data_IF_157415434943
#
_entry.id   IF_157415434943
#
_cell.length_a   1.000
_cell.length_b   1.000
_cell.length_c   1.000
_cell.angle_alpha   90.00
_cell.angle_beta   90.00
_cell.angle_gamma   90.00
#
_symmetry.space_group_name_H-M   'P 1'
#
loop_
_entity.id
_entity.type
_entity.pdbx_description
1 polymer ?
#
# COMPACT_ATOMS: atom_id res chain seq x y z
N UNK A 1 -4.09 -23.63 3.40
CA UNK A 1 -2.52 -23.96 4.00
C UNK A 1 -2.51 -23.46 5.04
N UNK A 2 -2.79 -24.18 6.64
CA UNK A 2 -2.05 -23.91 7.56
C UNK A 2 -0.80 -23.27 7.92
N UNK A 3 -0.82 -21.51 8.45
CA UNK A 3 0.92 -20.86 8.77
C UNK A 3 0.44 -21.27 10.02
N UNK A 4 1.95 -22.19 10.33
CA UNK A 4 2.31 -23.43 11.85
C UNK A 4 2.95 -22.05 12.27
N UNK A 5 2.53 -21.08 13.15
CA UNK A 5 3.07 -20.63 14.72
C UNK A 5 4.14 -19.82 14.09
N UNK A 6 4.64 -18.71 15.07
CA UNK A 6 5.67 -17.91 15.11
C UNK A 6 7.21 -18.95 14.63
N UNK A 7 7.03 -19.69 14.62
CA UNK A 7 8.36 -20.60 14.43
C UNK A 7 8.93 -21.21 13.28
N UNK A 8 7.76 -20.74 12.16
CA UNK A 8 8.58 -20.35 10.86
C UNK A 8 8.55 -19.10 9.90
N UNK A 9 9.08 -18.14 10.65
CA UNK A 9 9.36 -16.52 10.08
C UNK A 9 10.15 -16.91 9.02
N UNK A 10 10.94 -17.29 8.73
CA UNK A 10 11.83 -18.04 7.37
C UNK A 10 11.31 -18.47 6.00
N UNK A 11 10.17 -19.23 6.25
CA UNK A 11 9.10 -20.01 5.67
C UNK A 11 8.29 -18.82 4.88
N UNK A 12 7.52 -18.20 6.03
CA UNK A 12 6.47 -16.76 5.76
C UNK A 12 7.24 -16.12 5.29
N UNK A 13 8.49 -15.29 5.14
CA UNK A 13 9.57 -14.14 4.20
C UNK A 13 10.02 -14.97 2.95
N UNK A 14 9.65 -16.37 2.78
CA UNK A 14 10.41 -16.57 1.46
C UNK A 14 9.35 -16.76 1.02
N UNK A 15 8.02 -17.12 1.32
CA UNK A 15 6.39 -17.73 1.33
C UNK A 15 6.01 -16.24 0.40
N UNK A 16 6.07 -15.00 1.13
CA UNK A 16 5.90 -13.92 0.04
C UNK A 16 6.37 -13.29 -0.70
N UNK A 17 7.83 -13.42 -0.82
CA UNK A 17 8.98 -12.79 -1.72
C UNK A 17 8.54 -14.19 -3.18
N UNK A 18 8.18 -15.21 -2.79
CA UNK A 18 7.97 -16.20 -3.91
C UNK A 18 6.84 -15.89 -4.89
N UNK A 19 5.25 -15.45 -3.76
CA UNK A 19 4.26 -14.78 -4.45
C UNK A 19 4.39 -13.77 -5.31
N UNK A 20 5.25 -12.87 -4.39
CA UNK A 20 5.79 -11.44 -5.03
C UNK A 20 6.08 -11.74 -6.15
N UNK A 21 7.18 -12.46 -6.18
CA UNK A 21 8.31 -13.09 -7.39
C UNK A 21 7.30 -13.68 -8.72
N UNK A 22 6.44 -14.47 -8.46
CA UNK A 22 5.04 -15.06 -9.14
C UNK A 22 4.20 -14.07 -9.92
N UNK A 23 3.96 -13.22 -9.04
CA UNK A 23 2.71 -11.80 -9.43
C UNK A 23 3.41 -10.68 -10.63
N UNK A 24 4.74 -10.43 -9.88
CA UNK A 24 5.29 -9.30 -10.84
C UNK A 24 5.95 -9.29 -11.79
N UNK A 25 5.94 -8.18 -12.59
CA UNK A 25 6.68 -8.24 -13.87
C UNK A 25 7.81 -7.69 -13.94
N UNK A 26 9.13 -7.58 -15.05
CA UNK A 26 9.69 -6.59 -15.05
C UNK A 26 9.41 -4.95 -15.74
N UNK A 27 10.08 -4.02 -14.80
CA UNK A 27 9.81 -2.91 -14.56
C UNK A 27 8.49 -2.83 -14.04
N UNK A 28 7.69 -3.77 -13.28
CA UNK A 28 6.46 -3.27 -12.68
C UNK A 28 7.36 -2.60 -10.95
N UNK A 29 6.41 -1.53 -10.46
CA UNK A 29 6.98 -0.82 -8.71
C UNK A 29 6.03 -1.46 -8.15
N UNK A 30 6.65 -1.97 -7.40
CA UNK A 30 6.17 -2.45 -5.76
C UNK A 30 6.12 -1.23 -5.02
N UNK A 31 5.33 -1.16 -4.39
CA UNK A 31 5.61 -0.09 -3.06
C UNK A 31 4.90 -1.40 -1.77
N UNK A 32 6.44 -1.23 -0.89
CA UNK A 32 6.16 -1.89 0.38
C UNK A 32 5.97 -0.73 1.43
N UNK A 33 4.52 -0.78 1.52
CA UNK A 33 4.15 0.41 3.32
C UNK A 33 4.56 -0.31 4.89
N UNK A 34 5.68 -0.39 4.27
CA UNK A 34 6.84 -0.72 5.68
C UNK A 34 6.31 -1.80 6.24
N UNK A 35 7.34 -2.08 7.34
CA UNK A 35 8.07 -3.27 8.08
C UNK A 35 8.17 -4.71 7.16
N UNK A 36 8.91 -4.22 6.15
CA UNK A 36 9.58 -5.27 5.17
C UNK A 36 9.91 -6.77 5.92
N UNK A 37 11.09 -5.93 6.59
CA UNK A 37 11.91 -6.39 6.93
C UNK A 37 12.23 -7.39 8.78
N UNK A 38 11.34 -8.35 8.88
CA UNK A 38 11.24 -8.96 9.89
C UNK A 38 12.69 -9.92 10.15
N UNK A 39 13.14 -10.71 9.15
CA UNK A 39 14.16 -11.65 9.44
C UNK A 39 15.60 -10.82 9.03
N UNK A 40 16.61 -11.66 9.47
CA UNK A 40 18.01 -11.20 9.27
C UNK A 40 18.40 -10.92 7.89
N UNK A 41 19.39 -9.75 7.99
CA UNK A 41 19.91 -9.18 6.96
C UNK A 41 20.38 -10.23 5.94
N UNK A 42 20.81 -11.03 5.96
CA UNK A 42 21.10 -12.36 4.80
C UNK A 42 20.14 -12.55 3.98
N UNK A 43 18.94 -12.75 5.08
CA UNK A 43 17.69 -13.58 3.85
C UNK A 43 16.78 -12.46 3.79
N UNK A 44 17.05 -11.21 3.66
CA UNK A 44 16.22 -10.07 3.44
C UNK A 44 17.03 -9.57 1.82
N UNK A 45 18.64 -9.37 1.91
CA UNK A 45 19.16 -9.01 0.78
C UNK A 45 18.93 -10.38 -0.35
N UNK A 46 18.91 -11.75 -0.13
CA UNK A 46 18.73 -12.71 -0.70
C UNK A 46 17.18 -12.42 -1.47
N UNK A 47 16.62 -12.44 -0.65
CA UNK A 47 15.33 -12.32 -1.75
C UNK A 47 14.74 -10.68 -1.90
N UNK A 48 15.39 -9.35 -1.71
CA UNK A 48 15.20 -8.43 -2.46
C UNK A 48 15.85 -8.52 -3.70
N UNK A 49 16.98 -9.44 -4.04
CA UNK A 49 18.04 -9.74 -4.94
C UNK A 49 17.29 -10.68 -5.76
N UNK A 50 16.63 -11.09 -5.08
CA UNK A 50 15.85 -11.95 -6.34
C UNK A 50 14.59 -11.02 -6.92
N UNK A 51 13.97 -10.08 -6.67
CA UNK A 51 13.10 -9.26 -7.22
C UNK A 51 14.03 -8.04 -8.15
N UNK A 52 14.57 -7.52 -7.43
CA UNK A 52 16.10 -6.79 -8.14
C UNK A 52 16.46 -7.56 -10.07
N UNK A 53 16.97 -8.79 -9.23
CA UNK A 53 17.21 -9.42 -10.61
C UNK A 53 15.97 -9.60 -11.67
N UNK A 54 15.12 -9.64 -11.51
CA UNK A 54 13.56 -9.82 -12.12
C UNK A 54 13.50 -8.33 -12.99
N UNK A 55 14.27 -7.03 -12.38
CA UNK A 55 14.04 -5.82 -13.37
C UNK A 55 13.11 -5.27 -12.48
N UNK A 56 12.65 -5.52 -10.86
CA UNK A 56 11.37 -4.95 -10.54
C UNK A 56 11.67 -3.81 -9.44
N UNK A 57 10.95 -2.73 -9.66
CA UNK A 57 11.63 -0.91 -9.19
C UNK A 57 10.54 -1.48 -7.65
N UNK A 58 11.54 -1.54 -6.48
CA UNK A 58 10.68 -1.63 -4.83
C UNK A 58 11.14 0.05 -4.33
N UNK A 59 9.47 0.30 -3.67
CA UNK A 59 9.69 1.68 -3.12
C UNK A 59 9.70 0.90 -1.32
N UNK A 60 10.27 1.58 -1.03
CA UNK A 60 9.89 1.68 0.37
C UNK A 60 9.32 2.59 1.26
N UNK A 61 8.43 2.95 1.89
CA UNK A 61 7.39 3.38 2.68
C UNK A 61 8.21 2.62 4.11
N UNK A 62 8.48 3.44 4.91
CA UNK A 62 9.22 3.37 6.45
C UNK A 62 8.23 3.10 7.38
N UNK A 63 8.12 1.48 7.84
CA UNK A 63 7.72 1.37 9.14
C UNK A 63 8.46 1.50 10.33
N UNK A 64 7.80 1.04 11.46
CA UNK A 64 8.49 1.19 12.67
C UNK A 64 9.75 0.23 12.96
N UNK A 65 9.27 -1.17 12.32
CA UNK A 65 10.42 -2.40 12.39
C UNK A 65 11.51 -1.84 11.06
N UNK A 66 11.27 -1.67 10.54
CA UNK A 66 12.34 -0.95 9.08
C UNK A 66 13.86 -0.49 9.61
N UNK A 67 14.42 -0.54 11.05
CA UNK A 67 15.37 0.94 11.34
C UNK A 67 16.61 -0.13 11.03
N UNK A 68 16.40 -0.96 10.35
CA UNK A 68 17.57 -2.13 10.12
C UNK A 68 17.68 -1.47 8.26
N UNK A 69 17.08 -1.25 7.47
CA UNK A 69 16.82 -0.58 6.34
C UNK A 69 17.91 0.28 5.86
N UNK A 70 18.22 1.19 6.64
CA UNK A 70 19.54 2.44 6.35
C UNK A 70 20.18 1.83 5.32
N UNK A 71 20.56 0.55 5.58
CA UNK A 71 21.80 -0.04 5.61
C UNK A 71 21.27 -1.23 3.97
N UNK A 72 20.65 -1.10 3.51
CA UNK A 72 20.17 -1.88 2.47
C UNK A 72 19.63 -0.69 1.20
N UNK A 73 19.66 0.65 1.51
CA UNK A 73 19.27 1.75 0.45
C UNK A 73 19.18 1.66 -1.13
N UNK A 74 20.75 0.81 -1.93
CA UNK A 74 21.07 0.55 -2.94
C UNK A 74 19.86 -0.32 -3.27
N UNK A 75 19.11 -1.46 -2.64
CA UNK A 75 17.72 -2.33 -3.10
C UNK A 75 16.64 -2.02 -3.24
N UNK A 76 16.39 -0.56 -3.39
CA UNK A 76 15.54 0.40 -3.09
C UNK A 76 15.65 1.41 -4.21
N UNK A 77 14.26 1.67 -5.06
CA UNK A 77 14.59 2.75 -6.16
C UNK A 77 14.54 4.26 -4.91
N UNK A 78 13.34 4.38 -4.03
CA UNK A 78 12.82 5.10 -3.66
C UNK A 78 12.58 4.48 -1.60
N UNK A 79 13.12 5.52 -1.07
CA UNK A 79 13.01 5.17 0.49
C UNK A 79 12.35 6.96 0.91
N UNK A 80 11.16 6.66 1.51
CA UNK A 80 9.87 7.43 2.29
C UNK A 80 9.48 7.24 3.12
N UNK A 81 9.22 8.31 4.02
CA UNK A 81 8.31 8.08 4.82
C UNK A 81 6.39 8.32 4.48
N UNK A 82 6.56 9.42 3.84
CA UNK A 82 4.86 9.45 3.25
C UNK A 82 5.61 9.80 1.73
N UNK A 83 4.88 9.19 0.68
CA UNK A 83 5.01 8.91 -0.82
C UNK A 83 3.76 9.29 -1.43
N UNK A 84 3.46 10.32 -2.26
CA UNK A 84 2.02 10.83 -2.75
C UNK A 84 2.64 10.14 -4.67
N UNK A 85 1.33 10.03 -5.31
CA UNK A 85 2.10 9.60 -6.41
C UNK A 85 0.82 9.58 -7.38
N UNK A 86 1.07 10.07 -8.38
CA UNK A 86 -0.67 10.42 -9.22
C UNK A 86 -0.32 9.32 -10.67
N UNK A 87 -1.93 8.68 -11.14
CA UNK A 87 -1.83 7.92 -12.03
C UNK A 87 -2.78 9.00 -12.61
N UNK A 88 -2.35 8.75 -13.92
CA UNK A 88 -3.28 9.33 -15.20
C UNK A 88 -4.11 8.55 -15.70
N UNK A 89 -5.34 8.58 -15.71
CA UNK A 89 -6.51 8.31 -16.04
C UNK A 89 -6.10 7.30 -17.82
N UNK A 90 -5.14 9.01 -18.89
CA UNK A 90 -5.11 8.81 -19.91
C UNK A 90 -3.41 7.91 -19.92
N UNK A 91 -3.07 7.56 -19.25
CA UNK A 91 -2.02 5.85 -19.02
C UNK A 91 -2.80 4.25 -18.95
N UNK A 92 -3.82 4.71 -17.49
CA UNK A 92 -4.57 3.81 -17.56
C UNK A 92 -5.87 3.95 -17.45
N UNK A 93 -6.39 2.99 -18.52
CA UNK A 93 -7.95 3.28 -19.27
C UNK A 93 -8.50 2.29 -18.22
N UNK A 94 -7.91 1.74 -17.15
CA UNK A 94 -9.01 0.65 -16.35
C UNK A 94 -9.24 2.17 -14.92
N UNK A 95 -8.66 3.05 -15.13
CA UNK A 95 -8.94 4.07 -13.71
C UNK A 95 -10.13 4.82 -14.27
N UNK A 96 -11.07 5.15 -13.40
CA UNK A 96 -12.36 5.94 -13.73
C UNK A 96 -12.25 7.62 -13.91
N UNK A 97 -11.01 8.00 -13.07
CA UNK A 97 -10.58 9.21 -13.41
C UNK A 97 -9.23 9.25 -13.01
N UNK A 98 -8.34 10.31 -12.65
CA UNK A 98 -6.91 10.52 -12.47
C UNK A 98 -7.24 10.66 -10.87
N UNK A 99 -6.52 9.73 -10.59
CA UNK A 99 -6.02 9.04 -8.95
C UNK A 99 -4.81 9.32 -8.35
N UNK A 100 -5.06 10.37 -7.40
CA UNK A 100 -3.82 10.66 -6.11
C UNK A 100 -4.08 9.70 -5.01
N UNK A 101 -2.76 8.78 -4.92
CA UNK A 101 -2.54 8.04 -3.56
C UNK A 101 -1.52 8.77 -2.95
N UNK A 102 -1.64 9.29 -1.88
CA UNK A 102 -0.46 9.32 -0.41
C UNK A 102 -0.61 7.88 0.64
N UNK A 103 0.73 7.20 0.22
CA UNK A 103 1.09 5.82 0.71
C UNK A 103 1.26 6.42 2.11
N UNK A 104 1.31 5.69 3.78
CA UNK A 104 1.88 6.12 4.71
C UNK A 104 2.15 4.66 5.22
N UNK A 105 2.82 4.12 5.84
CA UNK A 105 2.76 3.13 6.59
C UNK A 105 1.42 3.33 7.99
N UNK A 106 1.31 4.31 8.33
CA UNK A 106 0.01 4.42 9.77
C UNK A 106 -1.03 4.80 8.46
N UNK A 107 -2.01 4.63 9.22
CA UNK A 107 -3.27 5.13 8.65
C UNK A 107 -3.04 6.98 9.24
N UNK A 108 -3.83 7.65 8.43
CA UNK A 108 -3.96 9.00 8.55
C UNK A 108 -5.14 9.19 8.54
N UNK A 109 -5.55 10.41 9.59
CA UNK A 109 -6.39 11.06 9.54
C UNK A 109 -6.69 12.48 8.73
N UNK A 110 -5.56 13.20 7.83
CA UNK A 110 -5.44 13.69 7.10
C UNK A 110 -4.22 13.64 6.49
N UNK A 111 -4.07 13.24 5.07
CA UNK A 111 -2.97 13.31 3.91
C UNK A 111 -2.90 14.59 2.61
N UNK A 112 -2.01 14.20 2.20
CA UNK A 112 -2.31 15.77 0.60
C UNK A 112 -2.93 15.24 0.07
N UNK A 113 -3.94 16.27 -0.34
CA UNK A 113 -4.92 16.19 -1.57
C UNK A 113 -6.41 15.11 -0.65
N UNK A 114 -6.40 14.84 0.14
CA UNK A 114 -7.47 14.83 0.87
C UNK A 114 -8.54 15.31 0.20
N UNK A 115 -9.08 16.54 0.52
CA UNK A 115 -9.50 17.40 0.03
C UNK A 115 -10.61 17.50 -1.29
N UNK A 116 -9.16 17.16 -1.86
CA UNK A 116 -9.48 16.89 -3.45
C UNK A 116 -9.75 15.19 -4.10
N UNK A 117 -9.85 14.26 -3.06
CA UNK A 117 -10.22 13.13 -3.23
C UNK A 117 -9.06 12.23 -3.54
N UNK A 118 -7.88 12.57 -3.24
CA UNK A 118 -7.01 11.41 -2.79
C UNK A 118 -7.03 10.58 -1.90
N UNK A 119 -6.90 9.23 -2.28
CA UNK A 119 -6.79 8.36 -1.39
C UNK A 119 -5.61 7.83 -0.29
N UNK A 120 -5.48 7.90 0.72
CA UNK A 120 -4.91 6.90 1.66
C UNK A 120 -4.58 5.57 1.58
N UNK A 121 -3.50 4.97 1.28
CA UNK A 121 -3.09 3.85 1.23
C UNK A 121 -1.89 3.65 2.50
N UNK A 122 -2.70 2.33 3.39
CA UNK A 122 -1.68 2.20 4.46
C UNK A 122 -1.65 0.60 5.00
N UNK A 123 -0.49 0.06 6.35
CA UNK A 123 -0.63 -1.14 6.69
C UNK A 123 -0.50 -1.04 8.32
N UNK A 124 0.57 -1.30 9.01
CA UNK A 124 0.46 -1.23 10.36
C UNK A 124 -0.38 -2.03 10.79
N UNK A 125 -1.64 -1.80 11.09
CA UNK A 125 -2.54 -2.33 11.81
C UNK A 125 -3.30 -3.71 11.57
N UNK A 126 -2.57 -4.17 10.61
CA UNK A 126 -2.61 -5.85 10.52
C UNK A 126 -4.45 -6.05 10.21
N UNK A 127 -4.59 -7.17 10.57
CA UNK A 127 -6.11 -7.49 9.90
C UNK A 127 -7.19 -6.74 11.15
N UNK A 128 -7.08 -5.73 12.03
CA UNK A 128 -7.50 -5.12 13.32
C UNK A 128 -8.07 -3.90 12.54
N UNK A 129 -9.85 -4.37 11.97
CA UNK A 129 -10.72 -3.75 11.32
C UNK A 129 -11.23 -2.40 12.12
N UNK A 130 -10.83 -2.39 13.46
CA UNK A 130 -11.56 -1.63 14.58
C UNK A 130 -10.88 -0.03 14.95
N UNK A 131 -9.58 -0.05 14.18
CA UNK A 131 -9.03 1.19 14.21
C UNK A 131 -9.17 2.27 13.29
N UNK A 132 -10.00 2.46 11.91
CA UNK A 132 -10.29 3.25 11.47
C UNK A 132 -11.93 3.58 11.14
N UNK A 133 -13.01 2.99 12.05
CA UNK A 133 -14.40 3.23 11.83
C UNK A 133 -14.53 4.86 12.24
N UNK A 134 -13.61 5.76 12.08
CA UNK A 134 -13.91 7.23 11.92
C UNK A 134 -14.72 7.78 11.02
N UNK A 135 -15.32 7.07 9.65
CA UNK A 135 -16.06 7.42 9.06
C UNK A 135 -15.18 7.81 7.85
N UNK A 136 -13.64 7.38 7.27
CA UNK A 136 -12.72 7.87 6.62
C UNK A 136 -12.91 6.83 5.17
N UNK A 137 -14.32 7.35 4.68
CA UNK A 137 -14.32 6.17 3.46
C UNK A 137 -13.04 6.08 2.36
N UNK A 138 -11.99 7.23 2.39
CA UNK A 138 -11.30 7.06 1.36
C UNK A 138 -10.10 6.30 1.98
N UNK A 139 -9.96 5.97 2.76
CA UNK A 139 -8.59 5.09 3.82
C UNK A 139 -8.26 3.89 3.34
N UNK A 140 -7.85 3.11 2.31
CA UNK A 140 -7.34 1.40 2.53
C UNK A 140 -6.39 1.01 3.18
N UNK A 141 -6.69 -0.28 3.85
CA UNK A 141 -5.53 -1.09 4.74
C UNK A 141 -5.46 -1.84 3.32
N UNK A 142 -4.19 -1.76 3.09
CA UNK A 142 -3.15 -3.05 1.97
C UNK A 142 -1.99 -3.92 2.68
N UNK A 143 -2.23 -3.79 3.90
CA UNK A 143 -1.18 -4.40 4.77
C UNK A 143 -1.99 -5.83 4.77
N UNK A 144 -0.55 -6.68 4.31
CA UNK A 144 -0.75 -8.15 3.41
C UNK A 144 -1.85 -9.47 4.08
N UNK A 145 -1.91 -9.27 5.44
CA UNK A 145 -3.03 -9.57 6.30
C UNK A 145 -4.33 -9.13 6.38
N UNK A 146 -4.34 -8.14 5.73
CA UNK A 146 -5.98 -7.06 5.61
C UNK A 146 -6.62 -8.05 4.91
N UNK A 147 -8.20 -7.72 5.12
CA UNK A 147 -9.37 -8.21 4.51
C UNK A 147 -9.22 -8.10 3.09
N UNK A 148 -8.37 -6.34 2.90
CA UNK A 148 -8.72 -6.66 1.45
C UNK A 148 -7.22 -6.98 0.29
N UNK A 149 -6.27 -7.15 1.02
CA UNK A 149 -5.15 -8.12 0.24
C UNK A 149 -5.46 -9.39 0.82
N UNK A 150 -5.91 -9.64 1.71
CA UNK A 150 -6.21 -11.23 1.79
C UNK A 150 -5.01 -12.29 1.03
N UNK A 151 -3.50 -11.83 1.65
CA UNK A 151 -2.21 -12.07 1.76
C UNK A 151 -1.71 -12.40 -0.02
N UNK A 152 -2.38 -11.19 -0.79
CA UNK A 152 -1.65 -11.06 -1.70
C UNK A 152 -1.18 -9.74 -2.37
N UNK A 153 -0.37 -9.40 -3.19
CA UNK A 153 -0.06 -7.91 -3.36
C UNK A 153 -1.09 -7.43 -4.14
N UNK A 154 -1.80 -5.86 -3.40
CA UNK A 154 -2.53 -5.21 -3.87
C UNK A 154 -2.59 -4.83 -5.45
N UNK A 155 -2.95 -4.51 -6.53
CA UNK A 155 -2.82 -4.09 -7.98
C UNK A 155 -3.53 -2.57 -7.82
N UNK A 156 -2.86 -1.77 -8.53
CA UNK A 156 -4.03 -0.72 -8.95
C UNK A 156 -4.58 -0.54 -9.25
N UNK A 157 -5.20 -1.70 -10.12
CA UNK A 157 -6.34 -2.05 -10.66
C UNK A 157 -7.74 -2.61 -9.37
N UNK A 158 -7.07 -3.06 -8.24
CA UNK A 158 -7.65 -3.53 -7.42
C UNK A 158 -8.03 -2.11 -6.73
N UNK A 159 -7.24 -1.30 -6.55
CA UNK A 159 -7.31 0.07 -5.57
C UNK A 159 -8.19 0.91 -6.76
N UNK A 160 -8.54 0.99 -7.63
CA UNK A 160 -9.10 1.61 -8.91
C UNK A 160 -10.84 1.12 -8.48
N UNK A 161 -10.90 0.07 -9.03
CA UNK A 161 -12.40 -0.88 -8.65
C UNK A 161 -12.76 -0.12 -6.96
N UNK A 162 -11.95 -0.27 -5.86
CA UNK A 162 -12.48 -0.10 -5.05
C UNK A 162 -13.22 1.38 -4.88
N UNK A 163 -12.16 2.20 -5.00
CA UNK A 163 -12.24 3.70 -5.15
C UNK A 163 -13.61 3.85 -5.99
N UNK A 164 -13.52 3.03 -7.12
CA UNK A 164 -15.06 3.13 -8.16
C UNK A 164 -16.55 3.38 -7.30
N UNK A 165 -16.22 2.01 -6.40
CA UNK A 165 -17.29 2.06 -5.48
C UNK A 165 -17.85 2.78 -4.43
N UNK A 166 -16.33 3.07 -4.14
CA UNK A 166 -16.79 4.36 -3.13
C UNK A 166 -17.34 5.52 -4.12
N UNK A 167 -16.51 6.25 -4.95
CA UNK A 167 -17.30 7.09 -5.43
C UNK A 167 -18.29 6.94 -5.58
N UNK A 168 -19.11 6.04 -6.24
CA UNK A 168 -20.43 5.31 -6.53
C UNK A 168 -20.90 6.60 -7.45
N UNK A 169 -20.16 6.34 -8.40
CA UNK A 169 -20.91 7.14 -9.84
C UNK A 169 -20.33 8.79 -9.49
N UNK A 170 -19.77 9.02 -8.86
CA UNK A 170 -19.56 10.30 -8.25
C UNK A 170 -18.65 10.88 -9.30
N UNK A 171 -17.60 12.42 -9.37
CA UNK A 171 -16.51 12.74 -9.38
C UNK A 171 -16.05 12.44 -8.06
N UNK A 172 -14.95 12.60 -8.05
CA UNK A 172 -13.75 12.69 -6.64
C UNK A 172 -14.11 14.00 -5.77
N UNK A 173 -14.62 14.74 -6.42
CA UNK A 173 -15.21 16.42 -6.17
C UNK A 173 -16.18 16.71 -5.68
N UNK A 174 -17.32 15.73 -6.30
CA UNK A 174 -18.42 15.48 -5.90
C UNK A 174 -19.01 14.96 -4.77
N UNK A 175 -17.87 13.84 -4.78
CA UNK A 175 -17.68 12.54 -3.13
C UNK A 175 -17.70 13.50 -2.40
N UNK A 176 -16.39 14.42 -2.26
CA UNK A 176 -15.76 15.16 -1.14
C UNK A 176 -16.66 15.94 -0.76
N UNK A 177 -17.69 17.07 -1.84
CA UNK A 177 -18.66 17.90 -1.24
C UNK A 177 -19.94 17.39 -0.41
N UNK A 178 -20.50 16.26 -1.14
CA UNK A 178 -21.29 15.09 -0.65
C UNK A 178 -20.58 14.85 0.78
N UNK A 179 -19.59 14.33 1.23
CA UNK A 179 -19.38 13.67 2.09
C UNK A 179 -18.94 14.94 3.56
N UNK A 180 -18.77 15.77 3.14
CA UNK A 180 -18.80 17.06 3.51
C UNK A 180 -19.90 17.82 4.30
N UNK A 181 -20.79 17.31 3.78
CA UNK A 181 -22.46 17.72 4.19
C UNK A 181 -22.55 16.87 5.67
N UNK A 182 -22.63 15.95 5.37
CA UNK A 182 -22.59 14.89 6.51
C UNK A 182 -21.48 14.98 7.80
N UNK A 183 -20.52 14.75 7.07
CA UNK A 183 -19.55 15.03 8.30
C UNK A 183 -17.97 16.43 8.30
N UNK A 184 -18.63 17.74 8.25
CA UNK A 184 -17.54 18.77 8.25
C UNK A 184 -16.30 18.24 8.92
N UNK A 185 -15.58 17.51 9.27
CA UNK A 185 -14.34 17.58 9.37
C UNK A 185 -13.78 17.23 8.43
N UNK A 186 -14.02 16.54 6.91
CA UNK A 186 -13.66 16.79 5.37
C UNK A 186 -12.80 17.96 5.34
N UNK A 187 -13.38 19.43 5.74
CA UNK A 187 -12.76 20.50 5.37
C UNK A 187 -11.79 21.03 5.45
N UNK A 188 -11.28 20.66 6.85
CA UNK A 188 -10.03 21.00 7.74
C UNK A 188 -8.94 20.48 7.70
#
# INVERSE_FOLDING_TARGET
MGLTGPEDIDGHDKWIVDMWHDTVRRNDHIYVLGDMIMSDRTTTLYLLGRLKRKGVKIHLIIGNHDKSTYNLTNMFESIDYIKVVDFRASVFDFLPCDLTVAMCHYPMKSWPRKPQGSINLYGHVHANANWIDDGDDLCLNVGLDSPFANFRIVSLRQIADWYSTKLNGLTPREYIEQASIINPQYIR
#
